data_IF_613764730757
#
_entry.id   IF_613764730757
#
_cell.length_a   1.000
_cell.length_b   1.000
_cell.length_c   1.000
_cell.angle_alpha   90.00
_cell.angle_beta   90.00
_cell.angle_gamma   90.00
#
_symmetry.space_group_name_H-M   'P 1'
#
loop_
_entity.id
_entity.type
_entity.pdbx_description
1 polymer ?
#
# COMPACT_ATOMS: atom_id res chain seq x y z
N UNK A 1 -53.89 -31.26 -13.30
CA UNK A 1 -53.76 -30.26 -12.46
C UNK A 1 -52.89 -29.16 -12.71
N UNK A 2 -53.24 -28.07 -13.00
CA UNK A 2 -52.21 -26.86 -13.69
C UNK A 2 -52.90 -25.52 -13.56
N UNK A 3 -52.43 -25.37 -12.36
CA UNK A 3 -52.70 -23.33 -12.32
C UNK A 3 -52.12 -23.14 -10.81
N UNK A 4 -50.78 -22.80 -10.98
CA UNK A 4 -50.13 -21.79 -10.36
C UNK A 4 -49.35 -21.02 -11.25
N UNK A 5 -49.40 -20.69 -12.46
CA UNK A 5 -48.95 -19.21 -12.37
C UNK A 5 -49.12 -18.27 -11.86
N UNK A 6 -47.97 -17.56 -11.07
CA UNK A 6 -47.47 -16.55 -9.58
C UNK A 6 -48.72 -15.06 -10.69
N UNK A 7 -49.41 -14.46 -10.10
CA UNK A 7 -49.92 -13.41 -10.16
C UNK A 7 -48.99 -12.31 -10.74
N UNK A 8 -49.38 -11.61 -11.47
CA UNK A 8 -47.84 -10.84 -12.06
C UNK A 8 -47.77 -10.07 -10.63
N UNK A 9 -48.89 -9.14 -9.62
CA UNK A 9 -48.12 -8.68 -8.13
C UNK A 9 -47.36 -9.67 -7.37
N UNK A 10 -47.84 -10.41 -7.53
CA UNK A 10 -46.36 -11.62 -6.68
C UNK A 10 -45.07 -11.58 -7.49
N UNK A 11 -45.30 -12.01 -8.70
CA UNK A 11 -43.69 -11.70 -9.68
C UNK A 11 -43.24 -10.64 -9.29
N UNK A 12 -43.54 -9.44 -9.05
CA UNK A 12 -43.19 -8.14 -8.88
C UNK A 12 -42.47 -8.22 -7.36
N UNK A 13 -43.16 -8.42 -6.76
CA UNK A 13 -43.39 -8.22 -5.54
C UNK A 13 -41.80 -9.41 -4.79
N UNK A 14 -41.91 -10.30 -5.47
CA UNK A 14 -40.92 -11.15 -5.33
C UNK A 14 -39.13 -10.72 -6.31
N UNK A 15 -39.56 -10.31 -7.15
CA UNK A 15 -38.82 -9.67 -8.13
C UNK A 15 -37.79 -8.71 -7.07
N UNK A 16 -38.28 -7.55 -6.27
CA UNK A 16 -38.22 -6.55 -5.72
C UNK A 16 -37.64 -7.13 -3.74
N UNK A 17 -38.22 -8.31 -3.79
CA UNK A 17 -37.41 -8.85 -2.53
C UNK A 17 -36.36 -8.99 -2.73
N UNK A 18 -36.37 -10.11 -3.92
CA UNK A 18 -34.60 -10.95 -4.56
C UNK A 18 -33.94 -9.63 -4.69
N UNK A 19 -34.23 -8.46 -5.23
CA UNK A 19 -32.96 -7.29 -5.58
C UNK A 19 -32.50 -6.70 -4.23
N UNK A 20 -33.56 -6.61 -3.32
CA UNK A 20 -33.02 -6.23 -1.95
C UNK A 20 -32.61 -6.92 -1.10
N UNK A 21 -32.59 -8.82 -1.08
CA UNK A 21 -31.77 -9.36 -0.41
C UNK A 21 -30.43 -9.75 -1.36
N UNK A 22 -30.67 -9.73 -2.59
CA UNK A 22 -29.55 -9.04 -3.23
C UNK A 22 -28.01 -8.17 -2.83
N UNK A 23 -29.00 -6.85 -2.57
CA UNK A 23 -28.19 -5.64 -2.34
C UNK A 23 -27.91 -5.94 -0.84
N UNK A 24 -28.59 -6.37 0.13
CA UNK A 24 -28.27 -6.81 1.20
C UNK A 24 -26.65 -7.93 1.38
N UNK A 25 -27.25 -9.11 0.77
CA UNK A 25 -25.92 -9.61 0.63
C UNK A 25 -24.67 -9.13 0.34
N UNK A 26 -24.49 -8.60 -0.95
CA UNK A 26 -23.44 -7.68 -1.35
C UNK A 26 -22.85 -6.39 0.01
N UNK A 27 -23.74 -6.04 0.56
CA UNK A 27 -23.26 -4.92 1.23
C UNK A 27 -22.55 -5.58 2.44
N UNK A 28 -23.23 -6.81 3.18
CA UNK A 28 -22.57 -7.71 4.04
C UNK A 28 -21.09 -8.45 3.53
N UNK A 29 -20.80 -8.57 1.99
CA UNK A 29 -19.60 -9.09 1.82
C UNK A 29 -18.58 -7.66 1.63
N UNK A 30 -18.85 -6.83 1.75
CA UNK A 30 -18.17 -5.56 1.07
C UNK A 30 -17.84 -5.39 2.64
N UNK A 31 -18.50 -5.72 3.81
CA UNK A 31 -18.19 -4.81 5.04
C UNK A 31 -17.28 -6.29 5.50
N UNK A 32 -17.53 -7.38 4.96
CA UNK A 32 -16.68 -7.95 5.68
C UNK A 32 -15.19 -8.44 4.89
N UNK A 33 -15.23 -8.05 3.49
CA UNK A 33 -13.70 -7.73 2.89
C UNK A 33 -13.02 -6.62 3.09
N UNK A 34 -13.62 -5.89 3.43
CA UNK A 34 -13.40 -4.46 4.24
C UNK A 34 -12.62 -4.17 5.28
N UNK A 35 -13.50 -5.18 6.21
CA UNK A 35 -12.79 -5.20 7.62
C UNK A 35 -11.44 -6.23 7.41
N UNK A 36 -11.74 -7.42 6.85
CA UNK A 36 -10.30 -8.41 6.60
C UNK A 36 -9.04 -7.09 6.55
N UNK A 37 -9.60 -6.73 5.30
CA UNK A 37 -8.00 -5.79 4.58
C UNK A 37 -7.76 -5.11 5.37
N UNK A 38 -8.71 -4.23 6.33
CA UNK A 38 -8.36 -3.31 7.34
C UNK A 38 -7.39 -4.04 8.59
N UNK A 39 -7.91 -5.24 9.07
CA UNK A 39 -6.97 -5.99 9.81
C UNK A 39 -5.44 -6.47 9.69
N UNK A 40 -5.62 -6.94 8.14
CA UNK A 40 -4.27 -6.76 7.81
C UNK A 40 -3.61 -6.37 7.68
N UNK A 41 -3.73 -5.12 6.97
CA UNK A 41 -3.16 -3.97 7.15
C UNK A 41 -2.86 -3.43 8.41
N UNK A 42 -3.52 -3.32 9.69
CA UNK A 42 -3.13 -3.29 11.04
C UNK A 42 -1.68 -4.30 11.62
N UNK A 43 -2.39 -5.73 11.20
CA UNK A 43 -0.77 -6.46 11.49
C UNK A 43 0.34 -6.13 10.45
N UNK A 44 0.18 -5.84 9.42
CA UNK A 44 1.61 -5.63 7.94
C UNK A 44 2.05 -4.60 8.91
N UNK A 45 1.24 -3.70 9.28
CA UNK A 45 2.60 -2.39 9.92
C UNK A 45 2.65 -2.18 10.93
N UNK A 46 2.04 -3.13 12.10
CA UNK A 46 2.77 -2.87 13.19
C UNK A 46 3.26 -3.83 13.52
N UNK A 47 4.01 -4.81 12.58
CA UNK A 47 5.09 -5.91 12.40
C UNK A 47 6.01 -5.22 11.36
N UNK A 48 5.67 -4.10 10.64
CA UNK A 48 6.99 -3.80 10.17
C UNK A 48 7.49 -2.43 11.04
N UNK A 49 6.48 -1.77 11.65
CA UNK A 49 7.00 -0.98 12.87
C UNK A 49 7.91 -1.67 13.78
N UNK A 50 7.58 -2.76 13.93
CA UNK A 50 8.21 -3.77 15.00
C UNK A 50 9.56 -4.10 14.71
N UNK A 51 9.91 -4.04 13.59
CA UNK A 51 10.96 -5.18 12.34
C UNK A 51 12.05 -3.79 12.38
N UNK A 52 11.39 -2.34 12.64
CA UNK A 52 12.41 -1.32 11.72
C UNK A 52 12.51 -0.27 13.28
N UNK A 53 11.96 -0.52 14.26
CA UNK A 53 12.03 0.53 15.71
C UNK A 53 12.86 1.73 15.64
N UNK A 54 14.64 1.05 15.20
CA UNK A 54 15.19 1.84 15.51
C UNK A 54 15.85 2.56 14.78
N UNK A 55 14.95 2.39 13.19
CA UNK A 55 15.90 3.23 12.04
C UNK A 55 13.94 4.20 11.86
N UNK A 56 13.11 3.88 12.48
CA UNK A 56 12.15 4.96 12.05
C UNK A 56 12.05 6.32 12.99
N UNK A 57 11.92 7.32 12.69
CA UNK A 57 12.35 8.71 13.36
C UNK A 57 10.81 8.44 14.25
N UNK A 58 11.00 9.29 15.17
CA UNK A 58 9.94 9.07 16.62
C UNK A 58 8.73 10.02 16.23
N UNK A 59 8.76 10.85 15.19
CA UNK A 59 7.73 11.96 14.89
C UNK A 59 6.96 10.53 13.97
N UNK A 60 6.95 9.99 12.98
CA UNK A 60 7.12 9.30 12.00
C UNK A 60 5.97 8.09 12.51
N UNK A 61 7.02 7.49 13.20
CA UNK A 61 5.93 6.41 14.27
C UNK A 61 5.12 6.57 15.20
N UNK A 62 4.75 7.83 16.01
CA UNK A 62 3.55 8.39 16.43
C UNK A 62 2.66 8.51 15.92
N UNK A 63 2.46 9.09 14.41
CA UNK A 63 1.83 9.50 13.49
C UNK A 63 1.00 8.14 13.32
N UNK A 64 1.76 6.84 12.51
CA UNK A 64 1.49 5.67 12.29
C UNK A 64 1.02 5.14 13.45
N UNK A 65 1.12 5.06 14.98
CA UNK A 65 0.38 4.35 15.81
C UNK A 65 -0.55 5.00 16.53
N UNK A 66 -0.89 6.04 15.97
CA UNK A 66 -2.55 6.91 16.24
C UNK A 66 -2.73 6.75 15.34
N UNK A 67 -2.96 6.45 13.81
CA UNK A 67 -3.55 6.29 13.08
C UNK A 67 -3.96 4.77 13.41
N UNK A 68 -2.91 3.84 13.43
CA UNK A 68 -3.49 2.49 13.40
C UNK A 68 -4.26 2.38 15.02
N UNK A 69 -3.98 3.04 15.73
CA UNK A 69 -4.84 2.97 17.34
C UNK A 69 -6.58 3.34 16.65
N UNK A 70 -6.66 4.75 15.91
CA UNK A 70 -8.11 4.82 15.32
C UNK A 70 -8.18 3.99 14.49
N UNK A 71 -7.71 3.16 13.86
CA UNK A 71 -8.23 1.81 12.27
C UNK A 71 -8.96 1.07 13.67
N UNK A 72 -7.90 0.58 15.11
CA UNK A 72 -8.59 -0.19 15.61
C UNK A 72 -9.77 -0.14 16.10
N UNK A 73 -9.80 0.72 16.67
CA UNK A 73 -11.25 1.28 17.35
C UNK A 73 -12.26 1.59 16.66
N UNK A 74 -12.40 1.52 15.20
CA UNK A 74 -13.36 1.63 14.09
C UNK A 74 -13.72 0.08 13.86
N UNK A 75 -12.26 -0.68 14.14
CA UNK A 75 -12.87 -2.06 13.75
C UNK A 75 -13.73 -2.58 14.69
N UNK A 76 -14.03 -2.11 15.79
CA UNK A 76 -15.04 -2.75 16.94
C UNK A 76 -16.04 -1.87 16.42
N UNK A 77 -16.27 -1.12 15.34
CA UNK A 77 -18.32 -1.17 14.92
C UNK A 77 -18.38 -2.03 13.93
N UNK A 78 -19.40 -1.31 13.45
CA UNK A 78 -19.78 -1.86 12.32
C UNK A 78 -19.99 -0.66 10.71
N UNK A 79 -19.60 0.70 10.85
CA UNK A 79 -19.65 1.14 9.83
C UNK A 79 -18.24 0.93 9.07
N UNK A 80 -18.44 0.25 7.68
CA UNK A 80 -17.68 0.08 6.79
C UNK A 80 -16.98 1.38 6.64
N UNK A 81 -17.96 2.47 6.07
CA UNK A 81 -17.20 3.56 5.62
C UNK A 81 -16.13 3.97 6.28
N UNK A 82 -16.27 4.71 7.71
CA UNK A 82 -15.30 4.23 8.64
C UNK A 82 -14.30 3.91 8.87
N UNK A 83 -14.54 2.64 8.70
CA UNK A 83 -12.95 1.39 8.22
C UNK A 83 -12.10 1.74 7.77
N UNK A 84 -13.19 2.14 6.22
CA UNK A 84 -12.22 2.49 4.76
C UNK A 84 -11.68 3.54 4.88
N UNK A 85 -11.71 4.84 5.30
CA UNK A 85 -11.32 5.95 5.62
C UNK A 85 -10.14 5.67 6.74
N UNK A 86 -10.53 5.38 7.90
CA UNK A 86 -9.35 5.01 8.80
C UNK A 86 -8.22 4.02 8.16
N UNK A 87 -8.24 2.99 7.29
CA UNK A 87 -7.91 2.21 6.84
C UNK A 87 -6.63 3.03 5.34
N UNK A 88 -7.70 3.84 4.69
CA UNK A 88 -6.69 5.29 3.89
C UNK A 88 -5.73 5.55 4.82
N UNK A 89 -5.94 6.41 5.95
CA UNK A 89 -5.09 7.37 6.71
C UNK A 89 -3.80 6.11 6.91
N UNK A 90 -4.17 5.42 7.36
CA UNK A 90 -2.78 4.26 7.76
C UNK A 90 -1.90 3.69 6.49
N UNK A 91 -2.46 3.35 5.61
CA UNK A 91 -1.57 3.43 4.01
C UNK A 91 -1.15 4.48 3.91
N UNK A 92 -1.57 5.84 3.95
CA UNK A 92 -1.20 6.95 3.70
C UNK A 92 0.38 7.52 4.41
N UNK A 93 -0.13 6.73 5.68
CA UNK A 93 1.21 7.13 6.98
C UNK A 93 2.22 5.86 6.66
N UNK A 94 1.26 4.81 6.23
CA UNK A 94 2.74 3.43 6.31
C UNK A 94 3.46 3.81 4.73
N UNK A 95 2.96 4.59 4.06
CA UNK A 95 4.05 4.98 2.48
C UNK A 95 4.83 5.84 3.10
N UNK A 96 4.33 7.08 4.32
CA UNK A 96 5.56 8.03 4.73
C UNK A 96 6.56 7.15 5.31
N UNK A 97 6.32 6.12 6.16
CA UNK A 97 7.00 5.37 6.65
C UNK A 97 8.26 4.65 5.91
N UNK A 98 7.79 4.03 4.63
CA UNK A 98 8.22 3.37 4.08
C UNK A 98 9.55 4.60 3.25
N UNK A 99 9.13 5.34 3.04
CA UNK A 99 9.90 6.65 2.33
C UNK A 99 11.18 7.31 3.23
N UNK A 100 10.54 7.28 4.82
CA UNK A 100 11.23 7.71 5.58
C UNK A 100 12.49 6.78 5.45
N UNK A 101 12.42 5.30 5.74
CA UNK A 101 13.50 4.63 5.65
C UNK A 101 13.85 4.29 4.74
N UNK A 102 14.15 4.51 3.67
CA UNK A 102 14.50 4.21 2.32
C UNK A 102 15.59 5.40 2.14
N UNK A 103 14.84 6.27 2.49
CA UNK A 103 16.40 8.01 2.41
C UNK A 103 16.90 7.42 3.76
N UNK A 104 16.78 7.09 4.40
CA UNK A 104 17.96 6.85 5.81
C UNK A 104 18.69 5.16 4.78
N UNK A 105 18.12 4.74 4.62
CA UNK A 105 19.22 3.45 3.79
C UNK A 105 20.06 3.98 2.82
N UNK A 106 19.43 5.19 1.93
CA UNK A 106 20.47 5.58 1.06
C UNK A 106 21.81 6.06 1.60
N UNK A 107 21.01 7.29 2.45
CA UNK A 107 22.21 8.26 3.34
C UNK A 107 22.90 7.08 4.15
N UNK A 108 22.87 6.08 4.71
CA UNK A 108 23.69 4.82 5.32
C UNK A 108 24.92 4.68 4.07
N UNK A 109 24.35 4.28 3.15
CA UNK A 109 24.84 3.73 1.87
C UNK A 109 26.18 5.00 1.31
N UNK A 110 25.99 5.96 1.77
CA UNK A 110 26.67 7.54 0.92
C UNK A 110 27.57 7.61 2.17
N UNK A 111 27.00 7.41 3.64
CA UNK A 111 28.21 7.33 4.61
C UNK A 111 29.11 6.32 5.30
N UNK A 112 29.09 5.50 4.47
CA UNK A 112 29.90 4.45 4.51
C UNK A 112 31.16 4.04 3.90
N UNK A 113 31.40 5.62 3.24
CA UNK A 113 32.84 5.57 1.90
C UNK A 113 34.03 6.38 2.45
N UNK A 114 33.27 7.14 3.44
CA UNK A 114 34.06 7.75 4.67
C UNK A 114 35.19 7.27 5.67
N UNK A 115 34.83 6.30 6.08
CA UNK A 115 35.44 5.55 7.39
C UNK A 115 36.53 4.83 7.02
N UNK A 116 37.54 4.25 5.88
CA UNK A 116 38.47 3.45 5.53
C UNK A 116 39.73 3.99 4.90
N UNK A 117 39.64 5.95 4.73
CA UNK A 117 41.39 6.06 4.33
C UNK A 117 42.35 6.00 5.34
N UNK A 118 43.03 4.81 5.63
CA UNK A 118 44.29 4.94 6.98
C UNK A 118 44.89 4.06 6.94
N UNK A 119 45.31 3.08 5.79
CA UNK A 119 46.51 2.20 6.09
C UNK A 119 47.04 1.67 4.61
N UNK A 120 47.84 2.49 4.04
CA UNK A 120 48.77 1.88 3.34
C UNK A 120 49.49 0.46 3.65
N UNK A 121 49.58 -0.47 2.96
CA UNK A 121 50.60 -1.56 2.57
C UNK A 121 50.67 -2.48 1.39
N UNK A 122 50.77 -1.98 0.65
CA UNK A 122 51.26 -2.83 -0.67
C UNK A 122 50.74 -4.36 -0.66
N UNK A 123 50.04 -4.20 -1.88
CA UNK A 123 49.62 -5.75 -2.83
C UNK A 123 48.62 -5.48 -3.84
N UNK A 124 49.43 -5.56 -5.48
CA UNK A 124 49.21 -4.94 -6.59
C UNK A 124 47.86 -6.43 -7.72
N UNK A 125 47.81 -5.66 -8.57
CA UNK A 125 46.49 -5.38 -9.17
C UNK A 125 45.05 -6.39 -9.91
N UNK A 126 44.10 -6.20 -10.25
CA UNK A 126 42.99 -6.81 -11.55
C UNK A 126 41.96 -6.52 -10.90
N UNK A 127 41.05 -6.12 -11.39
CA UNK A 127 40.79 -5.04 -12.75
C UNK A 127 39.23 -5.20 -13.09
N UNK A 128 38.39 -4.60 -13.20
CA UNK A 128 37.63 -3.93 -13.73
C UNK A 128 36.18 -4.11 -13.32
N UNK A 129 35.33 -3.65 -12.43
CA UNK A 129 34.62 -2.34 -12.55
C UNK A 129 33.38 -2.15 -13.56
N UNK A 130 32.25 -3.31 -13.79
CA UNK A 130 30.89 -2.97 -14.24
C UNK A 130 29.97 -3.33 -13.27
N UNK A 131 28.91 -3.79 -12.46
CA UNK A 131 27.45 -2.79 -12.84
C UNK A 131 26.76 -2.89 -12.18
N UNK A 132 26.73 -1.05 -11.65
CA UNK A 132 25.54 -1.03 -10.61
C UNK A 132 24.59 -0.39 -11.65
N UNK A 133 23.71 -1.56 -12.07
CA UNK A 133 22.27 -1.17 -13.23
C UNK A 133 21.75 -0.35 -12.25
N UNK A 134 21.24 0.88 -11.97
CA UNK A 134 20.12 1.61 -11.96
C UNK A 134 19.26 2.01 -13.12
N UNK A 135 17.97 1.27 -12.96
CA UNK A 135 16.67 1.32 -13.99
C UNK A 135 16.41 2.40 -13.94
N UNK A 136 17.20 3.56 -14.71
CA UNK A 136 16.19 4.51 -15.15
C UNK A 136 15.40 4.81 -16.10
N UNK A 137 14.25 4.45 -15.73
CA UNK A 137 13.07 4.39 -16.76
C UNK A 137 13.30 5.60 -18.28
N UNK A 138 14.02 5.98 -19.37
CA UNK A 138 14.10 6.30 -20.07
C UNK A 138 12.46 7.02 -20.61
N UNK A 139 11.82 8.03 -19.91
CA UNK A 139 10.85 8.83 -20.79
C UNK A 139 11.32 9.21 -22.04
N UNK A 140 10.68 8.50 -22.88
CA UNK A 140 10.58 8.80 -24.23
C UNK A 140 9.88 9.66 -24.70
N UNK A 141 10.21 11.24 -24.32
CA UNK A 141 9.51 11.97 -25.01
C UNK A 141 9.58 12.30 -26.54
N UNK A 142 8.03 12.16 -26.68
CA UNK A 142 7.66 12.22 -28.43
C UNK A 142 7.88 13.64 -29.20
N UNK A 143 9.03 13.83 -29.71
CA UNK A 143 9.14 15.36 -30.65
C UNK A 143 9.61 15.03 -31.87
N UNK A 144 9.10 15.38 -32.69
CA UNK A 144 8.44 15.40 -34.57
C UNK A 144 9.49 15.57 -35.17
N UNK A 145 9.00 14.87 -36.56
CA UNK A 145 9.98 14.86 -37.65
C UNK A 145 10.53 16.22 -38.39
N UNK A 146 11.53 16.43 -39.01
CA UNK A 146 12.18 17.17 -39.83
C UNK A 146 12.80 16.65 -41.27
N UNK A 147 11.99 17.17 -42.28
CA UNK A 147 12.15 16.96 -43.59
C UNK A 147 13.77 17.63 -43.56
N UNK A 148 14.29 16.71 -44.94
CA UNK A 148 14.69 17.50 -46.01
C UNK A 148 16.51 17.56 -45.99
N UNK A 149 16.82 17.18 -46.95
CA UNK A 149 17.87 17.35 -47.93
C UNK A 149 19.62 16.62 -47.88
N UNK A 150 19.76 15.29 -48.64
CA UNK A 150 20.66 15.73 -49.64
C UNK A 150 20.51 14.23 -50.70
#
# INVERSE_FOLDING_TARGET
TGGSSLPKDDIERMMREAEQYAEEDHKRREAAETRNQAEQLVYTTEKFLQDNEEKVPADTKSEVETSLTDLKEKLKGEDTAAIREASEKVAATSQKLGQALYADAQQAQAGGAEAGAGAADAGKPEGGAEDDVVDAEIVDDEQKPKDGAA
#
